data_IF_205948089950
#
_entry.id   IF_205948089950
#
_cell.length_a   1.000
_cell.length_b   1.000
_cell.length_c   1.000
_cell.angle_alpha   90.00
_cell.angle_beta   90.00
_cell.angle_gamma   90.00
#
_symmetry.space_group_name_H-M   'P 1'
#
loop_
_entity.id
_entity.type
_entity.pdbx_description
1 polymer ?
#
# COMPACT_ATOMS: atom_id res chain seq x y z
N UNK A 1 -38.20 1.38 -4.25
CA UNK A 1 -37.28 2.18 -5.03
C UNK A 1 -35.98 0.86 -5.78
N UNK A 2 -36.53 0.92 -7.13
CA UNK A 2 -35.91 -0.05 -7.88
C UNK A 2 -34.15 0.32 -8.50
N UNK A 3 -33.91 -0.49 -8.17
CA UNK A 3 -32.15 -0.39 -8.49
C UNK A 3 -31.74 -1.06 -10.43
N UNK A 4 -30.98 0.05 -10.95
CA UNK A 4 -30.56 -0.90 -12.35
C UNK A 4 -29.41 0.11 -12.39
N UNK A 5 -28.05 -1.15 -12.40
CA UNK A 5 -26.72 -1.06 -13.20
C UNK A 5 -26.50 -0.91 -14.51
N UNK A 6 -26.56 0.25 -15.44
CA UNK A 6 -25.87 0.70 -16.80
C UNK A 6 -24.62 0.71 -17.15
N UNK A 7 -24.10 -1.26 -16.97
CA UNK A 7 -23.04 -1.56 -18.28
C UNK A 7 -22.75 -0.58 -19.16
N UNK A 8 -21.90 0.18 -19.29
CA UNK A 8 -21.75 0.77 -20.75
C UNK A 8 -20.31 0.16 -20.78
N UNK A 9 -20.43 -0.45 -21.35
CA UNK A 9 -18.83 -1.24 -22.29
C UNK A 9 -18.90 -0.15 -23.41
N UNK A 10 -17.60 0.78 -22.99
CA UNK A 10 -16.64 1.13 -24.32
C UNK A 10 -15.94 0.19 -24.65
N UNK A 11 -15.46 -0.10 -25.92
CA UNK A 11 -15.03 -0.76 -26.81
C UNK A 11 -13.63 0.00 -26.99
N UNK A 12 -12.25 -0.68 -26.46
CA UNK A 12 -11.10 0.23 -27.42
C UNK A 12 -11.20 -0.16 -28.83
N UNK A 13 -11.34 1.51 -29.34
CA UNK A 13 -10.94 1.69 -30.73
C UNK A 13 -9.28 2.43 -30.92
N UNK A 14 -8.75 1.26 -31.31
CA UNK A 14 -7.29 1.67 -31.71
C UNK A 14 -7.34 2.58 -33.34
N UNK A 15 -6.70 3.83 -33.06
CA UNK A 15 -6.21 4.65 -34.73
C UNK A 15 -5.80 5.43 -34.26
N UNK A 16 -4.71 5.74 -34.69
CA UNK A 16 -4.22 7.31 -34.97
C UNK A 16 -4.64 8.29 -36.01
N UNK A 17 -4.77 9.22 -35.79
CA UNK A 17 -4.88 10.58 -37.21
C UNK A 17 -3.90 11.62 -36.17
N UNK A 18 -3.00 12.27 -36.43
CA UNK A 18 -2.90 13.39 -37.12
C UNK A 18 -3.61 14.80 -36.63
N UNK A 19 -2.13 15.49 -36.15
CA UNK A 19 -2.74 17.14 -35.84
C UNK A 19 -3.92 17.49 -36.17
N UNK A 20 -5.11 17.83 -35.70
CA UNK A 20 -5.91 18.96 -35.85
C UNK A 20 -5.67 19.96 -34.43
N UNK A 21 -5.67 21.01 -35.06
CA UNK A 21 -5.65 22.00 -33.94
C UNK A 21 -7.43 22.29 -34.32
N UNK A 22 -7.32 23.51 -33.01
CA UNK A 22 -8.42 23.65 -32.58
C UNK A 22 -9.82 23.25 -32.33
N UNK A 23 -10.45 23.41 -31.30
CA UNK A 23 -11.46 23.11 -30.31
C UNK A 23 -12.58 22.03 -30.04
N UNK A 24 -11.78 21.56 -28.40
CA UNK A 24 -12.37 20.63 -27.52
C UNK A 24 -11.64 20.16 -26.73
N UNK A 25 -11.23 21.21 -25.72
CA UNK A 25 -11.16 20.95 -24.54
C UNK A 25 -11.74 20.22 -23.76
N UNK A 26 -11.95 18.97 -23.81
CA UNK A 26 -12.51 17.87 -22.75
C UNK A 26 -10.80 17.96 -22.00
N UNK A 27 -10.94 18.53 -20.79
CA UNK A 27 -9.76 18.53 -19.73
C UNK A 27 -10.53 17.45 -19.19
N UNK A 28 -9.86 16.04 -19.62
CA UNK A 28 -10.06 14.63 -18.34
C UNK A 28 -9.55 15.38 -17.26
N UNK A 29 -10.57 15.63 -16.22
CA UNK A 29 -10.09 15.73 -14.91
C UNK A 29 -9.94 14.23 -13.90
N UNK A 30 -8.19 14.74 -14.60
CA UNK A 30 -7.54 13.71 -13.59
C UNK A 30 -7.27 13.61 -12.32
N UNK A 31 -8.06 12.92 -11.91
CA UNK A 31 -7.81 13.21 -10.28
C UNK A 31 -6.87 13.59 -9.48
N UNK A 32 -6.21 14.54 -9.68
CA UNK A 32 -5.09 15.06 -9.18
C UNK A 32 -5.21 15.10 -7.27
N UNK A 33 -4.24 14.07 -6.86
CA UNK A 33 -3.68 13.82 -5.63
C UNK A 33 -3.57 15.54 -5.07
N UNK A 34 -4.55 15.37 -4.15
CA UNK A 34 -3.96 16.88 -3.64
C UNK A 34 -2.86 17.40 -3.18
N UNK A 35 -2.53 18.41 -3.01
CA UNK A 35 -1.27 18.97 -2.47
C UNK A 35 -1.41 18.68 -0.96
N UNK A 36 -2.17 18.32 -0.45
CA UNK A 36 -2.34 18.22 1.16
C UNK A 36 -1.71 17.19 1.50
N UNK A 37 -2.32 16.21 0.80
CA UNK A 37 -1.89 14.43 0.57
C UNK A 37 -0.27 14.15 0.07
N UNK A 38 0.59 15.23 -0.31
CA UNK A 38 1.95 14.90 -0.57
C UNK A 38 2.69 16.05 0.52
N UNK A 39 1.74 16.86 1.36
CA UNK A 39 2.92 17.74 2.57
C UNK A 39 2.58 16.84 3.52
N UNK A 40 1.21 15.97 4.18
CA UNK A 40 1.32 15.58 5.26
C UNK A 40 1.87 14.26 5.14
N UNK A 41 2.44 13.13 3.76
CA UNK A 41 3.10 12.70 3.74
C UNK A 41 4.88 12.74 3.59
N UNK A 42 5.29 14.07 3.54
CA UNK A 42 6.62 14.53 3.41
C UNK A 42 6.69 14.83 5.20
N UNK A 43 5.77 15.74 5.43
CA UNK A 43 5.50 15.65 7.50
C UNK A 43 6.04 14.55 7.89
N UNK A 44 5.11 13.24 7.83
CA UNK A 44 5.32 11.86 8.40
C UNK A 44 7.01 11.03 8.07
N UNK A 45 7.26 11.39 6.93
CA UNK A 45 8.80 11.16 6.58
C UNK A 45 9.77 11.91 7.27
N UNK A 46 9.21 12.87 7.63
CA UNK A 46 11.04 13.94 7.75
C UNK A 46 10.62 13.57 9.96
N UNK A 47 8.98 13.35 9.95
CA UNK A 47 9.36 12.94 11.19
C UNK A 47 9.99 11.71 11.51
N UNK A 48 10.03 10.24 10.97
CA UNK A 48 10.42 9.36 10.89
C UNK A 48 11.75 9.78 10.44
N UNK A 49 12.40 10.31 9.51
CA UNK A 49 13.62 10.09 9.70
C UNK A 49 14.71 10.39 10.84
N UNK A 50 13.76 11.23 11.67
CA UNK A 50 14.57 12.30 13.13
C UNK A 50 13.79 11.20 14.68
N UNK A 51 13.34 10.18 14.19
CA UNK A 51 13.01 9.32 15.08
C UNK A 51 14.55 8.17 14.93
N UNK A 52 15.01 8.12 16.64
CA UNK A 52 16.05 6.87 16.77
C UNK A 52 15.71 5.84 16.15
N UNK A 53 16.63 5.00 15.64
CA UNK A 53 16.94 3.86 15.35
C UNK A 53 15.61 2.77 16.06
N UNK A 54 16.33 2.49 17.66
CA UNK A 54 14.68 1.38 18.28
C UNK A 54 13.56 1.85 18.02
N UNK A 55 13.21 3.24 18.31
CA UNK A 55 12.11 3.81 17.40
C UNK A 55 11.35 3.29 16.57
N UNK A 56 11.98 3.82 15.19
CA UNK A 56 11.82 3.55 13.93
C UNK A 56 11.54 1.75 14.21
N UNK A 57 12.22 0.69 14.68
CA UNK A 57 12.29 -0.63 14.82
C UNK A 57 10.73 -1.08 15.67
N UNK A 58 10.44 -0.13 16.43
CA UNK A 58 9.38 -0.21 17.20
C UNK A 58 8.05 -0.07 16.61
N UNK A 59 8.35 1.01 16.09
CA UNK A 59 7.18 1.60 15.00
C UNK A 59 6.28 0.59 13.80
N UNK A 60 7.70 -0.01 12.88
CA UNK A 60 7.80 -1.41 12.06
C UNK A 60 6.95 -1.97 12.66
N UNK A 61 7.59 -3.03 14.11
CA UNK A 61 6.64 -4.31 14.24
C UNK A 61 5.29 -3.99 14.45
N UNK A 62 4.88 -3.13 15.23
CA UNK A 62 3.44 -2.51 15.42
C UNK A 62 2.94 -2.32 14.45
N UNK A 63 3.40 -2.15 13.11
CA UNK A 63 2.50 -1.83 11.74
C UNK A 63 2.56 -3.11 11.07
N UNK A 64 3.67 -3.69 11.33
CA UNK A 64 2.92 -5.68 11.08
C UNK A 64 2.70 -6.12 11.66
N UNK A 65 2.49 -5.93 13.14
CA UNK A 65 0.80 -6.38 13.90
C UNK A 65 0.10 -6.25 13.75
N UNK A 66 -0.41 -4.40 13.58
CA UNK A 66 -1.95 -4.28 13.00
C UNK A 66 -2.12 -4.18 11.51
N UNK A 67 -1.50 -4.85 10.42
CA UNK A 67 -1.58 -5.44 9.09
C UNK A 67 -2.21 -6.50 9.48
N UNK A 68 -1.10 -7.72 10.04
CA UNK A 68 -1.83 -8.92 10.79
C UNK A 68 -2.82 -9.27 11.21
N UNK A 69 -3.26 -8.05 12.17
CA UNK A 69 -4.81 -8.18 12.75
C UNK A 69 -6.10 -7.95 12.01
N UNK A 70 -5.81 -6.89 10.84
CA UNK A 70 -6.59 -7.07 9.58
C UNK A 70 -6.07 -5.62 8.96
N UNK A 71 -7.31 -5.32 7.90
CA UNK A 71 -7.52 -4.22 7.23
C UNK A 71 -6.66 -2.52 7.94
N UNK A 72 -5.95 -2.34 7.05
CA UNK A 72 -5.56 -0.42 8.07
C UNK A 72 -6.12 0.48 6.95
N UNK A 73 -6.68 1.46 7.71
CA UNK A 73 -7.29 2.61 6.76
C UNK A 73 -6.48 3.11 6.13
N UNK A 74 -6.84 4.16 5.60
CA UNK A 74 -5.62 5.02 4.62
C UNK A 74 -4.22 5.52 5.79
N UNK A 75 -4.79 6.07 6.28
CA UNK A 75 -3.68 6.78 7.12
C UNK A 75 -2.96 5.96 7.68
N UNK A 76 -2.74 5.26 8.47
CA UNK A 76 -2.31 3.66 8.94
C UNK A 76 -1.18 3.43 7.85
N UNK A 77 -1.77 2.80 6.44
CA UNK A 77 -1.19 2.31 5.40
C UNK A 77 0.00 3.03 5.27
N UNK A 78 -1.04 4.66 5.15
CA UNK A 78 0.54 5.69 4.53
C UNK A 78 1.74 5.75 5.59
N UNK A 79 1.49 5.55 7.09
CA UNK A 79 2.50 5.76 8.09
C UNK A 79 3.12 4.44 7.45
N UNK A 80 2.63 3.36 7.61
CA UNK A 80 3.35 2.37 7.83
C UNK A 80 4.02 1.55 6.52
N UNK A 81 3.81 1.92 5.30
CA UNK A 81 4.42 2.06 4.35
C UNK A 81 5.28 3.06 4.56
N UNK A 82 5.43 4.25 4.71
CA UNK A 82 6.99 5.39 5.40
C UNK A 82 7.51 4.77 6.10
N UNK A 83 7.44 3.94 7.60
CA UNK A 83 7.99 3.72 8.51
C UNK A 83 9.20 2.47 7.84
N UNK A 84 8.35 1.75 6.88
CA UNK A 84 9.31 0.21 6.21
C UNK A 84 10.19 1.37 5.63
N UNK A 85 10.11 1.69 4.36
CA UNK A 85 10.85 2.77 3.74
C UNK A 85 12.20 3.45 4.44
N UNK A 86 11.59 4.33 5.46
CA UNK A 86 12.57 5.09 5.73
C UNK A 86 13.09 3.80 6.66
N UNK A 87 12.81 2.85 7.57
CA UNK A 87 13.67 2.07 8.61
C UNK A 87 14.40 1.03 7.18
N UNK A 88 13.86 0.57 6.25
CA UNK A 88 14.88 -0.16 5.48
C UNK A 88 15.74 0.88 4.60
N UNK A 89 15.99 2.01 4.31
CA UNK A 89 16.72 3.08 3.74
C UNK A 89 17.98 2.99 5.46
N UNK A 90 17.39 3.34 6.33
CA UNK A 90 18.55 4.48 6.96
C UNK A 90 19.07 2.83 8.36
N UNK A 91 18.48 2.03 8.47
CA UNK A 91 19.10 1.07 9.01
C UNK A 91 19.66 -0.19 8.52
N UNK A 92 18.89 -0.54 7.19
CA UNK A 92 19.53 -1.71 6.68
C UNK A 92 20.00 -1.63 5.48
N UNK A 93 20.30 -0.42 5.10
CA UNK A 93 21.29 0.19 3.55
C UNK A 93 20.50 -0.47 2.34
N UNK A 94 18.94 -0.19 3.03
CA UNK A 94 18.26 0.10 1.11
C UNK A 94 17.92 -1.72 1.28
N UNK A 95 18.64 -2.94 1.92
CA UNK A 95 18.52 -4.04 1.64
C UNK A 95 17.22 -4.92 2.94
N UNK A 96 16.05 -5.32 1.70
CA UNK A 96 15.18 -5.82 1.80
C UNK A 96 15.03 -7.08 2.57
N UNK A 97 15.79 -7.90 2.29
CA UNK A 97 16.54 -8.86 2.68
C UNK A 97 16.88 -9.33 4.24
N UNK A 98 17.75 -8.32 4.05
CA UNK A 98 18.60 -7.83 5.74
C UNK A 98 17.33 -7.40 6.32
N UNK A 99 16.65 -6.44 6.37
CA UNK A 99 15.26 -6.00 6.89
C UNK A 99 14.38 -7.33 7.40
N UNK A 100 14.33 -8.32 6.41
CA UNK A 100 13.17 -9.05 6.41
C UNK A 100 13.49 -10.58 7.45
N UNK A 101 14.89 -10.59 7.22
CA UNK A 101 15.55 -11.51 8.46
C UNK A 101 15.74 -11.09 9.53
N UNK A 102 15.45 -9.96 9.72
CA UNK A 102 15.28 -8.88 11.05
C UNK A 102 14.17 -9.30 12.09
N UNK A 103 13.19 -8.84 10.73
CA UNK A 103 11.83 -8.93 11.33
C UNK A 103 11.46 -9.80 11.61
N UNK A 104 11.69 -10.83 11.15
CA UNK A 104 11.53 -12.93 11.69
C UNK A 104 11.86 -12.87 12.62
N UNK A 105 13.26 -12.28 13.37
CA UNK A 105 13.57 -12.74 14.71
C UNK A 105 13.03 -11.83 15.34
N UNK A 106 12.22 -11.29 15.49
CA UNK A 106 11.98 -9.94 16.24
C UNK A 106 10.31 -9.77 16.02
N UNK A 107 9.80 -10.59 15.54
CA UNK A 107 8.20 -10.88 15.43
C UNK A 107 7.76 -11.90 16.63
N UNK A 108 7.15 -11.68 17.66
CA UNK A 108 6.66 -12.21 18.82
C UNK A 108 5.36 -12.89 18.21
N UNK A 109 5.52 -14.18 17.38
CA UNK A 109 4.56 -15.33 17.56
C UNK A 109 3.61 -15.67 17.09
N UNK A 110 3.29 -14.44 16.08
CA UNK A 110 1.92 -14.11 15.34
C UNK A 110 1.96 -15.35 13.69
N UNK A 111 2.86 -16.28 13.66
CA UNK A 111 2.58 -17.25 12.87
C UNK A 111 3.99 -17.90 12.39
N UNK A 112 3.74 -19.39 13.36
CA UNK A 112 3.82 -20.45 12.96
C UNK A 112 3.04 -21.16 11.78
N UNK A 113 2.73 -20.25 10.72
CA UNK A 113 1.35 -20.69 9.99
C UNK A 113 1.72 -20.50 8.86
N UNK A 114 2.22 -21.17 8.43
CA UNK A 114 3.05 -21.54 6.96
C UNK A 114 3.15 -23.07 6.80
N UNK A 115 2.14 -23.41 6.91
CA UNK A 115 1.91 -25.09 6.77
C UNK A 115 -0.09 -25.29 5.86
N UNK A 116 0.36 -25.48 5.23
CA UNK A 116 -1.41 -26.31 4.65
C UNK A 116 -2.38 -25.95 3.97
N UNK A 117 -2.41 -25.57 2.66
CA UNK A 117 -3.63 -25.52 1.53
C UNK A 117 -4.39 -26.63 2.76
N UNK A 118 -5.36 -26.59 2.86
CA UNK A 118 -7.14 -27.21 3.15
C UNK A 118 -6.69 -28.51 2.36
N UNK A 119 -6.91 -29.77 2.73
CA UNK A 119 -8.32 -30.49 2.31
C UNK A 119 -9.14 -30.95 2.41
N UNK A 120 -10.51 -29.90 1.28
CA UNK A 120 -11.60 -29.80 1.12
C UNK A 120 -12.05 -30.92 0.67
N UNK A 121 -12.67 -31.55 2.15
CA UNK A 121 -13.64 -32.66 2.10
C UNK A 121 -15.20 -32.04 1.78
N UNK A 122 -15.71 -32.56 0.39
CA UNK A 122 -16.82 -32.37 0.26
C UNK A 122 -18.18 -33.32 0.86
N UNK A 123 -18.86 -32.49 1.29
CA UNK A 123 -19.87 -33.89 2.17
C UNK A 123 -20.99 -34.54 0.87
N UNK A 124 -21.18 -35.87 0.94
CA UNK A 124 -21.69 -36.84 0.13
C UNK A 124 -23.28 -36.73 0.68
N UNK A 125 -23.71 -37.28 -0.54
CA UNK A 125 -25.07 -37.03 -0.57
C UNK A 125 -25.98 -37.56 -0.12
#
# INVERSE_FOLDING_TARGET
MKATPLFVRCALAVRKPVMCALLGTALSAAAQPSLSAWTDRDLIRARLERLAEPDLKIAYLRCNEAAAEGLLTFEEATFCSLTHEVLKQRVFGGDFEALLSWWRLHRSGSSAGGTAAEPRVAPAR
#
